data_IF_942774023940
#
_entry.id   IF_942774023940
#
_cell.length_a   1.000
_cell.length_b   1.000
_cell.length_c   1.000
_cell.angle_alpha   90.00
_cell.angle_beta   90.00
_cell.angle_gamma   90.00
#
_symmetry.space_group_name_H-M   'P 1'
#
loop_
_entity.id
_entity.type
_entity.pdbx_description
1 polymer ?
#
# COMPACT_ATOMS: atom_id res chain seq x y z
N UNK A 1 -6.73 14.67 11.48
CA UNK A 1 -5.96 13.56 11.11
C UNK A 1 -6.93 12.07 11.35
N UNK A 2 -8.09 12.22 10.16
CA UNK A 2 -9.14 11.33 10.48
C UNK A 2 -8.85 9.91 9.86
N UNK A 3 -7.74 9.33 9.01
CA UNK A 3 -8.10 8.69 8.13
C UNK A 3 -6.93 7.42 7.99
N UNK A 4 -5.22 6.99 9.11
CA UNK A 4 -5.13 5.75 9.13
C UNK A 4 -4.30 5.89 10.52
N UNK A 5 -5.05 4.55 11.13
CA UNK A 5 -4.78 3.98 12.29
C UNK A 5 -5.65 4.57 13.12
N UNK A 6 -7.02 5.49 12.90
CA UNK A 6 -7.79 5.41 14.28
C UNK A 6 -8.76 4.20 14.61
N UNK A 7 -8.33 3.76 15.93
CA UNK A 7 -8.82 3.18 16.90
C UNK A 7 -9.53 2.09 15.98
N UNK A 8 -9.64 0.95 16.10
CA UNK A 8 -10.03 -0.04 15.83
C UNK A 8 -9.74 -0.71 13.97
N UNK A 9 -8.88 0.31 13.35
CA UNK A 9 -8.65 -0.19 11.44
C UNK A 9 -8.35 -1.77 11.80
N UNK A 10 -9.03 -2.28 11.12
CA UNK A 10 -8.64 -3.86 10.80
C UNK A 10 -7.80 -3.97 9.73
N UNK A 11 -6.86 -4.66 10.23
CA UNK A 11 -6.11 -5.47 8.70
C UNK A 11 -5.98 -6.53 8.10
N UNK A 12 -6.98 -6.75 7.25
CA UNK A 12 -7.11 -7.64 6.68
C UNK A 12 -5.77 -8.78 5.82
N UNK A 13 -5.75 -9.98 6.08
CA UNK A 13 -5.04 -10.62 5.89
C UNK A 13 -5.24 -10.78 4.21
N UNK A 14 -5.72 -10.84 3.70
CA UNK A 14 -6.33 -11.34 2.18
C UNK A 14 -6.70 -10.02 1.60
N UNK A 15 -6.57 -9.92 0.33
CA UNK A 15 -6.52 -9.25 -0.65
C UNK A 15 -7.82 -8.61 -0.35
N UNK A 16 -7.94 -6.91 -0.15
CA UNK A 16 -8.45 -6.26 0.14
C UNK A 16 -8.53 -4.71 -0.48
N UNK A 17 -8.89 -3.96 -1.75
CA UNK A 17 -8.63 -3.39 -2.21
C UNK A 17 -9.48 -2.15 -1.76
N UNK A 18 -10.65 -2.51 -1.08
CA UNK A 18 -11.30 -1.05 -0.15
C UNK A 18 -10.91 -0.52 0.85
N UNK A 19 -9.08 -0.91 1.13
CA UNK A 19 -8.59 -0.06 1.85
C UNK A 19 -7.67 1.14 1.72
N UNK A 20 -7.37 1.23 0.51
CA UNK A 20 -7.14 2.46 -0.64
C UNK A 20 -7.86 3.53 -0.67
N UNK A 21 -6.85 4.30 0.60
CA UNK A 21 -7.66 6.02 0.55
C UNK A 21 -6.95 6.63 -0.79
N UNK A 22 -7.60 7.70 -0.87
CA UNK A 22 -7.10 8.93 -1.92
C UNK A 22 -7.44 10.31 -1.41
N UNK A 23 -6.33 11.24 -1.64
CA UNK A 23 -6.74 12.53 -1.30
C UNK A 23 -6.56 13.76 -2.64
N UNK A 24 -6.94 14.78 -2.33
CA UNK A 24 -6.52 16.06 -3.67
C UNK A 24 -5.43 16.27 -3.75
N UNK A 25 -4.25 16.38 -5.05
CA UNK A 25 -3.26 16.37 -5.08
C UNK A 25 -3.37 18.06 -4.87
N UNK A 26 -2.73 18.91 -3.87
CA UNK A 26 -2.37 20.81 -3.43
C UNK A 26 -1.71 20.99 -4.63
N UNK A 27 -1.22 20.68 -5.46
CA UNK A 27 0.04 20.79 -6.17
C UNK A 27 0.12 20.67 -7.79
N UNK A 28 -1.00 20.56 -8.52
CA UNK A 28 -1.35 20.14 -9.91
C UNK A 28 -0.46 20.46 -11.09
N UNK A 29 -0.28 21.67 -10.54
CA UNK A 29 0.82 22.81 -11.71
C UNK A 29 1.93 21.90 -11.72
N UNK A 30 2.48 21.14 -10.74
CA UNK A 30 3.97 20.97 -10.73
C UNK A 30 4.26 19.06 -11.25
N UNK A 31 5.12 18.93 -12.12
CA UNK A 31 5.04 17.43 -12.22
C UNK A 31 6.21 17.10 -11.45
N UNK A 32 5.72 16.25 -10.45
CA UNK A 32 6.35 15.88 -9.44
C UNK A 32 6.59 14.21 -9.16
N UNK A 33 7.20 13.10 -8.99
CA UNK A 33 7.08 11.65 -8.95
C UNK A 33 7.12 11.76 -7.32
N UNK A 34 5.98 10.68 -7.02
CA UNK A 34 6.13 10.37 -5.50
C UNK A 34 6.57 8.83 -5.85
N UNK A 35 7.71 8.71 -4.95
CA UNK A 35 8.35 6.82 -4.68
C UNK A 35 7.69 6.75 -3.57
N UNK A 36 7.09 5.64 -4.14
CA UNK A 36 7.12 4.40 -2.72
C UNK A 36 8.02 3.61 -2.64
N UNK A 37 8.75 3.13 -1.30
CA UNK A 37 9.82 2.13 -0.92
C UNK A 37 9.06 1.38 -0.71
N UNK A 38 8.42 -0.26 -0.63
CA UNK A 38 7.73 -1.01 0.14
C UNK A 38 8.78 -2.14 0.54
N UNK A 39 9.94 -2.36 1.13
CA UNK A 39 11.01 -2.92 1.44
C UNK A 39 10.07 -4.65 2.21
N UNK A 40 9.20 -4.26 2.92
CA UNK A 40 8.33 -5.19 3.82
C UNK A 40 6.92 -6.05 3.14
N UNK A 41 6.95 -6.20 1.60
CA UNK A 41 5.95 -6.68 1.32
C UNK A 41 6.08 -8.15 1.53
N UNK A 42 5.10 -8.93 1.73
CA UNK A 42 5.44 -10.51 1.88
C UNK A 42 3.89 -10.59 1.33
N UNK A 43 3.64 -11.98 0.60
CA UNK A 43 2.61 -12.76 0.16
C UNK A 43 2.84 -14.23 0.00
N UNK A 44 1.45 -14.85 -0.09
CA UNK A 44 1.79 -16.57 0.07
C UNK A 44 2.16 -16.71 -1.58
N UNK A 45 3.14 -17.90 -1.61
CA UNK A 45 2.93 -18.83 -2.95
C UNK A 45 2.15 -19.46 -3.46
N UNK A 46 0.97 -19.45 -4.43
CA UNK A 46 -0.50 -20.13 -4.67
C UNK A 46 -0.24 -21.58 -4.87
N UNK A 47 1.41 -22.34 -5.39
CA UNK A 47 1.57 -23.36 -5.56
C UNK A 47 1.78 -24.04 -4.11
N UNK A 48 2.67 -23.58 -3.72
CA UNK A 48 3.35 -24.25 -2.38
C UNK A 48 2.43 -23.62 -0.91
N UNK A 49 1.90 -22.64 -0.83
CA UNK A 49 1.70 -21.72 0.23
C UNK A 49 2.71 -21.31 1.26
N UNK A 50 3.79 -21.28 0.71
CA UNK A 50 5.15 -20.65 1.51
C UNK A 50 5.47 -19.05 1.34
N UNK A 51 5.64 -18.72 2.37
CA UNK A 51 5.42 -17.32 2.09
C UNK A 51 6.87 -16.39 1.40
N UNK A 52 6.66 -16.07 0.44
CA UNK A 52 7.53 -14.82 -0.20
C UNK A 52 7.44 -13.20 0.64
N UNK A 53 8.67 -13.50 -0.23
CA UNK A 53 9.46 -11.51 0.63
C UNK A 53 9.73 -10.57 -1.16
N UNK A 54 9.45 -9.66 -0.93
CA UNK A 54 9.98 -8.46 -2.34
C UNK A 54 9.66 -7.80 -1.70
N UNK A 55 10.19 -6.45 -2.46
CA UNK A 55 11.17 -5.09 -2.25
C UNK A 55 9.55 -4.67 -3.30
N UNK A 56 8.62 -4.02 -2.89
CA UNK A 56 8.20 -3.11 -4.35
C UNK A 56 8.29 -1.55 -4.24
N UNK A 57 8.48 -0.89 -5.59
CA UNK A 57 8.83 0.56 -5.94
C UNK A 57 7.78 0.16 -6.95
N UNK A 58 7.30 1.56 -6.12
CA UNK A 58 6.35 2.61 -7.49
C UNK A 58 6.24 3.90 -7.33
N UNK A 59 6.13 4.13 -8.61
CA UNK A 59 6.40 5.94 -8.90
C UNK A 59 5.52 5.73 -9.61
N UNK A 60 4.76 7.16 -9.19
CA UNK A 60 3.78 7.94 -10.37
C UNK A 60 3.63 9.22 -10.02
#
# INVERSE_FOLDING_TARGET
>A
MTHLGSQGTQYPTDYDPSVLETFENKHPGNDYFVKFNCPEFTSLCPITGQPDFATIYISY
#
